data_IF_077640398006
#
_entry.id   IF_077640398006
#
_cell.length_a   1.000
_cell.length_b   1.000
_cell.length_c   1.000
_cell.angle_alpha   90.00
_cell.angle_beta   90.00
_cell.angle_gamma   90.00
#
_symmetry.space_group_name_H-M   'P 1'
#
loop_
_entity.id
_entity.type
_entity.pdbx_description
1 polymer ?
#
# COMPACT_ATOMS: atom_id res chain seq x y z
N UNK A 1 -32.61 18.22 -3.00
CA UNK A 1 -33.73 17.16 -2.80
C UNK A 1 -32.75 15.81 -2.62
N UNK A 2 -33.34 15.00 -1.15
CA UNK A 2 -32.58 13.66 -1.03
C UNK A 2 -32.66 12.80 -2.35
N UNK A 3 -31.11 12.35 -2.70
CA UNK A 3 -30.84 11.80 -3.77
C UNK A 3 -31.36 9.81 -3.19
N UNK A 4 -32.13 9.79 -2.65
CA UNK A 4 -32.64 8.17 -2.12
C UNK A 4 -34.11 8.42 -1.98
N UNK A 5 -35.24 7.56 -2.80
CA UNK A 5 -36.33 7.53 -2.56
C UNK A 5 -36.73 6.89 -1.15
N UNK A 6 -38.01 7.11 -0.96
CA UNK A 6 -38.67 6.96 0.66
C UNK A 6 -38.94 4.84 0.15
N UNK A 7 -39.18 4.65 -0.91
CA UNK A 7 -39.16 3.27 -1.62
C UNK A 7 -38.17 2.74 -1.08
N UNK A 8 -36.96 3.30 -1.47
CA UNK A 8 -36.01 2.02 -0.93
C UNK A 8 -35.75 1.54 0.75
N UNK A 9 -35.71 2.85 1.36
CA UNK A 9 -35.59 2.35 2.64
C UNK A 9 -36.52 1.82 3.74
N UNK A 10 -38.19 1.50 3.10
CA UNK A 10 -38.81 0.69 3.38
C UNK A 10 -38.38 -0.81 3.14
N UNK A 11 -37.91 -0.88 1.60
CA UNK A 11 -37.73 -2.15 1.25
C UNK A 11 -36.35 -2.45 1.97
N UNK A 12 -35.23 -1.67 2.31
CA UNK A 12 -34.36 -2.23 3.61
C UNK A 12 -34.08 -2.66 4.51
N UNK A 13 -35.51 -1.82 5.35
CA UNK A 13 -36.06 -2.11 6.52
C UNK A 13 -36.25 -3.80 6.85
N UNK A 14 -37.57 -3.73 5.67
CA UNK A 14 -38.53 -5.14 5.40
C UNK A 14 -37.19 -6.20 5.32
N UNK A 15 -36.05 -6.27 4.93
CA UNK A 15 -34.77 -7.01 4.26
C UNK A 15 -34.55 -7.06 6.12
N UNK A 16 -34.09 -6.11 6.59
CA UNK A 16 -33.15 -6.69 7.85
C UNK A 16 -34.10 -6.80 8.50
N UNK A 17 -35.84 -6.78 9.05
CA UNK A 17 -36.64 -7.15 9.81
C UNK A 17 -36.79 -8.77 9.27
N UNK A 18 -36.68 -9.40 8.36
CA UNK A 18 -36.74 -10.81 8.02
C UNK A 18 -35.47 -11.44 8.00
N UNK A 19 -34.17 -10.59 7.59
CA UNK A 19 -33.02 -10.90 7.70
C UNK A 19 -32.05 -10.37 8.60
N UNK A 20 -32.19 -10.34 10.25
CA UNK A 20 -31.10 -9.38 10.92
C UNK A 20 -29.84 -9.63 10.57
N UNK A 21 -29.09 -10.77 9.89
CA UNK A 21 -27.67 -11.10 9.74
C UNK A 21 -27.83 -10.86 8.03
N UNK A 22 -28.56 -9.97 7.53
CA UNK A 22 -28.25 -9.12 6.08
C UNK A 22 -27.07 -8.18 6.41
N UNK A 23 -26.29 -8.46 4.94
CA UNK A 23 -25.09 -6.65 5.16
C UNK A 23 -26.32 -5.53 4.73
N UNK A 24 -27.51 -6.08 4.40
CA UNK A 24 -28.53 -4.45 3.95
C UNK A 24 -28.43 -3.21 5.25
N UNK A 25 -27.85 -3.56 6.62
CA UNK A 25 -27.66 -2.48 6.84
C UNK A 25 -26.87 -1.30 6.51
N UNK A 26 -26.03 -1.44 6.03
CA UNK A 26 -24.76 -0.54 5.31
C UNK A 26 -25.73 0.64 4.07
N UNK A 27 -26.21 0.24 3.54
CA UNK A 27 -27.31 0.60 2.66
C UNK A 27 -28.42 1.38 3.16
N UNK A 28 -29.32 0.52 3.84
CA UNK A 28 -30.25 1.27 5.08
C UNK A 28 -29.41 2.66 6.02
N UNK A 29 -27.89 2.57 6.61
CA UNK A 29 -27.55 3.15 7.46
C UNK A 29 -27.31 4.45 6.38
N UNK A 30 -26.25 4.23 5.35
CA UNK A 30 -26.40 5.60 4.18
C UNK A 30 -27.35 6.06 3.98
N UNK A 31 -28.67 5.48 3.63
CA UNK A 31 -29.86 6.41 3.21
C UNK A 31 -30.19 7.07 4.29
N UNK A 32 -30.35 6.62 5.85
CA UNK A 32 -30.44 7.56 7.04
C UNK A 32 -29.90 8.30 6.93
N UNK A 33 -28.28 8.83 6.68
CA UNK A 33 -27.44 9.37 6.80
C UNK A 33 -27.54 10.70 5.46
N UNK A 34 -27.98 10.05 4.40
CA UNK A 34 -28.40 11.35 3.51
C UNK A 34 -29.95 11.99 3.66
N UNK A 35 -31.15 11.27 4.21
CA UNK A 35 -31.83 12.07 5.07
C UNK A 35 -31.87 12.54 6.34
N UNK A 36 -30.71 13.24 6.99
CA UNK A 36 -30.64 13.99 7.78
C UNK A 36 -30.59 12.98 9.26
N UNK A 37 -31.47 11.72 9.16
CA UNK A 37 -31.71 10.76 10.19
C UNK A 37 -30.91 10.33 11.00
N UNK A 38 -29.76 10.93 11.52
CA UNK A 38 -28.61 10.81 11.92
C UNK A 38 -28.28 9.22 13.22
N UNK A 39 -29.18 9.57 14.01
CA UNK A 39 -29.47 9.03 14.81
C UNK A 39 -29.72 7.42 14.63
N UNK A 40 -30.92 7.50 13.75
CA UNK A 40 -31.50 6.21 12.68
C UNK A 40 -29.80 5.39 12.70
N UNK A 41 -29.43 6.15 11.48
CA UNK A 41 -28.37 6.02 10.48
C UNK A 41 -27.12 5.19 11.42
N UNK A 42 -27.01 5.23 12.80
CA UNK A 42 -25.92 5.08 13.82
C UNK A 42 -26.46 3.97 14.64
N UNK A 43 -27.55 3.77 14.75
CA UNK A 43 -28.41 2.81 15.65
C UNK A 43 -28.23 1.42 14.49
N UNK A 44 -28.72 1.64 13.30
CA UNK A 44 -28.81 0.85 12.18
C UNK A 44 -27.06 0.23 12.15
N UNK A 45 -26.39 1.07 11.87
CA UNK A 45 -24.62 1.31 11.21
C UNK A 45 -24.28 0.03 12.21
N UNK A 46 -24.52 0.56 14.05
CA UNK A 46 -23.42 0.02 15.03
C UNK A 46 -23.83 -1.29 15.23
N UNK A 47 -25.51 -2.02 15.05
CA UNK A 47 -26.38 -3.05 15.43
C UNK A 47 -25.83 -3.95 13.98
N UNK A 48 -25.66 -3.50 13.04
CA UNK A 48 -24.91 -4.46 11.99
C UNK A 48 -23.49 -4.33 12.15
N UNK A 49 -22.80 -3.55 12.40
CA UNK A 49 -21.80 -3.91 12.40
C UNK A 49 -21.12 -4.50 13.34
N UNK A 50 -21.63 -4.75 15.00
CA UNK A 50 -21.86 -6.26 15.71
C UNK A 50 -22.08 -7.01 14.98
N UNK A 51 -22.81 -7.53 14.18
CA UNK A 51 -23.24 -8.72 13.89
C UNK A 51 -22.15 -9.03 12.58
N UNK A 52 -21.89 -8.50 11.88
CA UNK A 52 -21.04 -8.56 10.86
C UNK A 52 -19.40 -7.44 11.01
N UNK A 53 -19.00 -8.00 11.64
CA UNK A 53 -17.15 -7.44 12.27
C UNK A 53 -16.51 -6.99 11.39
N UNK A 54 -16.29 -7.72 10.23
CA UNK A 54 -15.57 -8.15 9.02
C UNK A 54 -16.41 -7.18 7.81
N UNK A 55 -17.15 -6.94 7.83
CA UNK A 55 -17.92 -6.07 6.52
C UNK A 55 -17.29 -4.92 6.19
N UNK A 56 -16.45 -4.94 5.29
CA UNK A 56 -15.78 -3.53 5.23
C UNK A 56 -16.15 -2.47 4.64
N UNK A 57 -18.10 -2.37 3.99
CA UNK A 57 -18.98 -1.73 3.46
C UNK A 57 -19.21 -1.08 4.17
N UNK A 58 -20.25 -1.84 5.83
CA UNK A 58 -20.37 -1.07 6.78
C UNK A 58 -19.84 -0.72 7.75
N UNK A 59 -18.37 -0.85 7.97
CA UNK A 59 -17.64 -0.23 8.73
C UNK A 59 -17.04 1.24 7.53
N UNK A 60 -16.90 1.26 6.54
CA UNK A 60 -16.99 2.76 5.54
C UNK A 60 -18.08 3.48 5.85
N UNK A 61 -19.27 2.90 5.55
CA UNK A 61 -20.85 3.55 6.06
C UNK A 61 -20.51 4.24 7.50
N UNK A 62 -20.52 3.39 8.74
CA UNK A 62 -20.11 3.66 9.88
C UNK A 62 -19.01 4.71 9.80
N UNK A 63 -17.85 4.68 9.38
CA UNK A 63 -17.02 5.81 9.63
C UNK A 63 -17.22 7.35 8.89
N UNK A 64 -18.84 6.90 7.96
CA UNK A 64 -18.65 7.99 6.93
C UNK A 64 -20.08 9.11 8.15
N UNK A 65 -20.83 8.22 8.62
CA UNK A 65 -21.40 8.63 9.80
C UNK A 65 -21.07 9.23 10.70
N UNK A 66 -20.07 8.69 11.71
CA UNK A 66 -19.19 9.11 12.44
C UNK A 66 -18.26 10.61 12.06
N UNK A 67 -17.63 10.69 11.41
CA UNK A 67 -17.52 11.67 10.40
C UNK A 67 -18.79 12.72 10.47
N UNK A 68 -19.48 12.76 9.75
CA UNK A 68 -20.92 13.72 9.96
C UNK A 68 -21.40 14.12 11.16
N UNK A 69 -20.97 13.46 12.14
CA UNK A 69 -21.28 13.51 13.64
C UNK A 69 -20.28 14.26 14.30
N UNK A 70 -18.71 14.66 13.69
CA UNK A 70 -17.77 15.44 14.53
C UNK A 70 -16.88 14.21 15.45
N UNK A 71 -17.33 12.75 15.39
CA UNK A 71 -16.66 11.97 16.10
C UNK A 71 -15.23 11.39 15.36
N UNK A 72 -14.56 11.99 15.20
CA UNK A 72 -13.74 12.15 14.35
C UNK A 72 -12.40 10.61 14.73
N UNK A 73 -12.32 10.51 15.92
CA UNK A 73 -11.35 9.82 16.35
C UNK A 73 -12.06 8.57 16.54
N UNK A 74 -13.17 8.24 16.93
CA UNK A 74 -13.90 6.94 16.68
C UNK A 74 -13.78 6.46 15.00
N UNK A 75 -14.24 7.56 14.00
CA UNK A 75 -14.00 7.39 12.80
C UNK A 75 -12.93 6.98 12.18
N UNK A 76 -11.72 7.19 12.64
CA UNK A 76 -10.23 6.67 11.82
C UNK A 76 -9.93 5.72 12.71
N UNK A 77 -10.72 4.95 14.26
CA UNK A 77 -10.53 3.74 14.63
C UNK A 77 -11.49 2.79 13.73
N UNK A 78 -12.57 3.20 13.02
CA UNK A 78 -13.38 2.11 12.63
C UNK A 78 -12.54 2.20 10.83
N UNK A 79 -12.14 3.20 10.25
CA UNK A 79 -11.12 2.64 9.35
C UNK A 79 -10.16 1.92 9.05
N UNK A 80 -9.77 2.50 10.43
CA UNK A 80 -7.98 1.34 10.77
C UNK A 80 -8.66 0.12 10.72
N UNK A 81 -10.01 -0.25 11.31
CA UNK A 81 -10.10 -1.88 11.02
C UNK A 81 -10.48 -1.88 9.45
N UNK A 82 -11.37 -1.31 9.05
CA UNK A 82 -11.39 -1.53 7.44
C UNK A 82 -10.53 -1.24 6.87
N UNK A 83 -9.76 -0.84 6.61
CA UNK A 83 -8.30 -0.85 5.71
C UNK A 83 -6.92 -2.21 6.39
N UNK A 84 -7.11 -2.20 7.92
CA UNK A 84 -6.59 -3.77 7.47
C UNK A 84 -7.29 -4.97 7.25
N UNK A 85 -8.53 -4.88 6.88
CA UNK A 85 -9.64 -5.93 6.26
C UNK A 85 -9.42 -6.18 4.44
N UNK A 86 -9.48 -4.83 3.87
CA UNK A 86 -8.66 -4.65 2.86
C UNK A 86 -8.01 -3.23 2.65
N UNK A 87 -6.71 -3.78 2.62
CA UNK A 87 -5.39 -2.22 2.53
C UNK A 87 -5.35 -1.58 1.22
N UNK A 88 -6.44 -2.19 0.27
CA UNK A 88 -6.54 -2.14 -1.00
C UNK A 88 -7.91 -1.55 -1.41
N UNK A 89 -8.90 -0.68 -0.65
CA UNK A 89 -9.79 -0.19 -0.39
C UNK A 89 -9.57 1.52 -0.60
N UNK A 90 -9.49 1.82 -1.82
CA UNK A 90 -9.55 3.01 -1.78
C UNK A 90 -10.46 4.11 -1.22
N UNK A 91 -11.45 3.39 -1.49
CA UNK A 91 -12.89 4.64 -0.39
C UNK A 91 -12.37 4.72 1.07
N UNK A 92 -11.94 3.32 1.47
CA UNK A 92 -11.59 3.93 3.15
C UNK A 92 -10.06 4.58 3.06
N UNK A 93 -9.63 4.53 2.38
CA UNK A 93 -8.12 5.77 2.35
C UNK A 93 -8.81 7.02 1.77
N UNK A 94 -9.02 7.46 1.56
CA UNK A 94 -10.27 8.33 0.95
C UNK A 94 -10.78 9.31 1.78
N UNK A 95 -11.72 8.18 2.45
CA UNK A 95 -12.74 8.85 3.71
C UNK A 95 -11.81 9.10 5.10
N UNK A 96 -10.26 8.21 4.98
CA UNK A 96 -9.20 8.31 5.93
C UNK A 96 -8.84 10.06 6.32
N UNK A 97 -8.36 9.99 4.46
CA UNK A 97 -7.71 11.51 4.46
C UNK A 97 -8.87 12.59 4.73
N UNK A 98 -10.29 12.39 4.29
CA UNK A 98 -11.37 13.34 4.71
C UNK A 98 -11.60 14.20 6.02
N UNK A 99 -11.78 12.38 6.80
CA UNK A 99 -11.46 12.42 8.34
C UNK A 99 -10.60 13.12 9.04
N UNK A 100 -8.82 13.10 8.58
CA UNK A 100 -8.40 13.90 9.28
C UNK A 100 -7.81 15.35 8.52
N UNK A 101 -9.01 15.81 7.43
CA UNK A 101 -9.00 17.18 7.42
C UNK A 101 -9.98 17.66 7.92
N UNK A 102 -11.23 17.12 8.41
CA UNK A 102 -11.86 17.44 9.46
C UNK A 102 -11.36 17.87 10.90
N UNK A 103 -10.53 16.79 11.38
CA UNK A 103 -9.70 16.84 12.74
C UNK A 103 -8.90 17.93 12.87
N UNK A 104 -8.54 18.73 11.53
CA UNK A 104 -7.47 19.75 11.32
C UNK A 104 -5.99 18.54 11.20
N UNK A 105 -5.89 17.84 11.25
CA UNK A 105 -4.41 16.99 10.73
C UNK A 105 -3.86 16.60 9.53
N UNK A 106 -3.62 17.96 8.39
CA UNK A 106 -2.96 18.29 7.35
C UNK A 106 -1.97 16.85 6.96
N UNK A 107 -0.99 16.87 7.91
CA UNK A 107 0.16 16.21 7.41
C UNK A 107 -0.62 14.74 7.13
N UNK A 108 -1.31 14.19 8.55
CA UNK A 108 -2.09 12.82 8.13
C UNK A 108 -2.76 12.61 7.14
N UNK A 109 -3.87 13.51 6.52
CA UNK A 109 -4.73 13.52 5.17
C UNK A 109 -3.79 13.29 4.23
N UNK A 110 -2.66 14.07 3.96
CA UNK A 110 -1.31 14.10 2.92
C UNK A 110 -1.36 12.85 2.69
N UNK A 111 -1.31 11.95 3.91
CA UNK A 111 -0.46 10.59 3.81
C UNK A 111 -1.32 9.60 3.42
N UNK A 112 -2.74 9.89 3.78
CA UNK A 112 -3.84 8.96 3.31
C UNK A 112 -4.40 9.61 1.87
N UNK A 113 -3.93 10.59 1.31
CA UNK A 113 -4.44 10.73 0.04
C UNK A 113 -3.11 9.94 -0.75
N UNK A 114 -1.92 10.58 -0.46
CA UNK A 114 -0.48 9.87 -0.93
C UNK A 114 -1.12 8.26 -1.05
N UNK A 115 -1.57 7.50 -0.35
CA UNK A 115 -1.95 5.75 -0.54
C UNK A 115 -2.89 5.83 -1.36
N UNK A 116 -4.10 7.01 -1.59
CA UNK A 116 -5.09 6.55 -2.36
C UNK A 116 -4.78 7.01 -4.28
N UNK A 117 -3.62 7.82 -4.16
CA UNK A 117 -2.76 8.22 -5.30
C UNK A 117 -1.81 6.73 -5.66
N UNK A 118 -1.49 5.89 -4.48
CA UNK A 118 -0.47 4.96 -4.93
C UNK A 118 -1.31 3.83 -5.10
N UNK A 119 -2.79 3.49 -5.02
CA UNK A 119 -3.83 2.58 -5.24
C UNK A 119 -4.63 3.10 -6.58
N UNK A 120 -4.63 4.33 -6.74
CA UNK A 120 -5.18 4.48 -7.90
C UNK A 120 -4.74 6.14 -8.58
N UNK A 121 -3.41 5.75 -9.35
CA UNK A 121 -2.74 7.14 -9.92
C UNK A 121 -3.46 8.30 -10.88
N UNK A 122 -4.66 7.62 -11.08
CA UNK A 122 -5.53 8.36 -12.14
C UNK A 122 -6.92 9.38 -11.59
N UNK A 123 -6.76 9.03 -9.74
CA UNK A 123 -7.44 9.78 -8.87
C UNK A 123 -7.19 11.23 -8.97
N UNK A 124 -8.28 12.17 -10.34
CA UNK A 124 -7.85 14.01 -9.76
C UNK A 124 -8.10 14.41 -8.74
N UNK A 125 -9.06 14.04 -7.77
CA UNK A 125 -9.97 14.82 -6.75
C UNK A 125 -8.25 14.20 -5.81
N UNK A 126 -8.12 12.95 -5.35
CA UNK A 126 -6.97 12.98 -5.01
C UNK A 126 -5.59 13.67 -5.57
N UNK A 127 -5.19 13.89 -6.48
CA UNK A 127 -4.43 14.69 -6.69
C UNK A 127 -4.32 16.31 -6.60
N UNK A 128 -5.59 16.91 -6.88
CA UNK A 128 -5.53 18.05 -6.24
C UNK A 128 -5.88 18.36 -4.65
N UNK A 129 -6.30 17.18 -4.02
CA UNK A 129 -5.82 17.53 -2.73
C UNK A 129 -4.70 17.01 -2.29
N UNK A 130 -3.57 16.66 -2.34
CA UNK A 130 -2.48 16.23 -2.37
C UNK A 130 -1.58 17.62 -2.53
N UNK A 131 -2.05 17.71 -3.78
CA UNK A 131 -1.17 19.09 -4.28
C UNK A 131 -1.57 20.10 -3.58
N UNK A 132 -2.65 20.59 -3.10
CA UNK A 132 -3.48 21.54 -2.11
C UNK A 132 -2.49 20.76 -0.91
N UNK A 133 -2.47 20.01 -0.39
CA UNK A 133 -2.00 19.99 1.23
C UNK A 133 -0.49 20.12 1.32
N UNK A 134 0.32 19.74 0.63
CA UNK A 134 1.87 19.92 -0.13
C UNK A 134 1.86 21.21 -0.08
N UNK A 135 1.22 22.07 -0.81
CA UNK A 135 1.41 23.78 -0.50
C UNK A 135 1.50 24.29 1.25
N UNK A 136 0.35 23.84 1.57
CA UNK A 136 -0.33 24.13 2.73
C UNK A 136 0.64 23.48 3.93
N UNK A 137 1.15 22.13 3.76
CA UNK A 137 2.39 21.94 4.61
C UNK A 137 3.75 21.96 4.65
N UNK A 138 4.13 22.50 3.26
CA UNK A 138 5.18 23.16 2.88
C UNK A 138 5.56 24.64 3.49
N UNK A 139 4.32 25.67 3.57
CA UNK A 139 4.56 26.84 4.44
C UNK A 139 5.19 26.96 6.21
N UNK A 140 3.94 25.46 6.23
CA UNK A 140 4.14 24.92 7.90
C UNK A 140 5.61 24.18 8.53
N UNK A 141 6.59 24.49 7.37
CA UNK A 141 7.95 24.00 7.63
C UNK A 141 8.65 25.40 7.90
N UNK A 142 8.39 26.00 9.16
CA UNK A 142 9.79 27.41 9.55
C UNK A 142 10.89 27.11 8.79
N UNK A 143 11.26 27.80 9.14
CA UNK A 143 12.68 28.15 8.55
C UNK A 143 13.97 27.41 9.38
N UNK A 144 13.51 26.89 10.58
CA UNK A 144 14.28 26.15 11.41
C UNK A 144 15.03 24.78 10.92
N UNK A 145 14.69 24.55 9.98
CA UNK A 145 14.74 22.79 9.30
C UNK A 145 15.85 23.44 8.48
N UNK A 146 16.17 24.24 7.82
CA UNK A 146 17.38 24.38 6.96
C UNK A 146 17.81 26.11 7.13
N UNK A 147 17.81 25.98 8.90
CA UNK A 147 19.27 26.89 9.76
C UNK A 147 20.14 25.71 9.11
N UNK A 148 21.00 26.31 8.58
CA UNK A 148 22.02 25.62 8.28
C UNK A 148 23.07 25.91 9.94
N UNK A 149 22.72 24.91 10.57
CA UNK A 149 24.02 24.73 11.63
C UNK A 149 25.35 24.50 11.41
N UNK A 150 25.67 25.35 11.80
CA UNK A 150 27.22 25.22 11.79
C UNK A 150 28.06 24.40 12.16
N UNK A 151 27.95 23.44 11.51
CA UNK A 151 28.39 21.88 12.13
C UNK A 151 30.00 22.35 12.85
N UNK A 152 29.89 21.75 14.18
CA UNK A 152 31.47 21.74 15.31
C UNK A 152 32.24 22.01 14.51
N UNK A 153 33.24 22.69 14.33
CA UNK A 153 34.73 22.67 13.78
C UNK A 153 34.82 20.95 14.60
N UNK A 154 35.40 19.89 13.67
CA UNK A 154 35.86 19.03 14.58
C UNK A 154 37.52 19.29 14.02
N UNK A 155 38.22 19.73 14.43
CA UNK A 155 39.32 19.75 14.70
C UNK A 155 39.81 18.36 14.66
N UNK A 156 40.20 18.22 13.15
CA UNK A 156 40.90 16.73 13.20
C UNK A 156 42.75 16.68 13.80
N UNK A 157 42.93 17.57 14.48
CA UNK A 157 44.29 17.46 14.91
C UNK A 157 44.42 17.41 16.53
N UNK A 158 42.99 17.31 17.17
CA UNK A 158 43.15 16.65 18.27
C UNK A 158 42.75 15.55 18.33
N UNK A 159 43.75 15.00 19.94
CA UNK A 159 43.82 13.27 20.06
C UNK A 159 42.25 12.84 20.23
N UNK A 160 42.37 11.81 20.08
CA UNK A 160 40.63 11.37 20.91
C UNK A 160 40.80 11.50 22.21
N UNK A 161 39.55 12.17 22.79
CA UNK A 161 39.11 11.80 24.35
C UNK A 161 38.65 10.53 24.36
N UNK A 162 39.39 10.35 25.43
CA UNK A 162 39.52 9.35 26.19
C UNK A 162 37.92 8.95 26.28
N UNK A 163 37.27 7.78 26.09
CA UNK A 163 35.71 7.53 26.68
C UNK A 163 35.88 7.45 28.03
N UNK A 164 34.87 7.70 28.18
CA UNK A 164 34.59 7.92 30.33
C UNK A 164 34.33 6.11 30.77
N UNK A 165 34.87 5.88 31.53
CA UNK A 165 34.72 4.58 32.56
C UNK A 165 33.18 3.74 32.19
N UNK A 166 33.66 2.94 31.93
CA UNK A 166 32.48 1.74 31.71
C UNK A 166 30.95 1.62 32.46
N UNK A 167 30.13 0.96 32.80
CA UNK A 167 28.86 1.18 33.44
C UNK A 167 28.96 -0.69 33.72
N UNK A 168 28.92 -1.43 34.50
CA UNK A 168 28.73 -2.75 34.57
C UNK A 168 28.00 -3.57 33.55
N UNK A 169 28.12 -4.39 33.04
CA UNK A 169 27.34 -5.42 31.86
C UNK A 169 25.74 -6.00 32.69
N UNK A 170 25.04 -5.71 32.08
CA UNK A 170 24.02 -6.77 32.15
C UNK A 170 23.94 -7.65 30.81
N UNK A 171 23.43 -8.81 30.69
CA UNK A 171 24.33 -10.05 29.96
C UNK A 171 22.88 -9.63 28.96
N UNK A 172 23.21 -9.90 27.30
CA UNK A 172 22.70 -9.64 26.65
C UNK A 172 21.60 -10.27 26.44
N UNK A 173 20.25 -10.54 25.83
CA UNK A 173 19.46 -11.59 24.82
C UNK A 173 20.39 -11.68 23.14
N UNK A 174 20.30 -12.83 22.97
CA UNK A 174 21.28 -13.35 21.56
C UNK A 174 20.32 -12.46 20.84
N UNK A 175 20.93 -11.27 19.91
CA UNK A 175 20.74 -10.40 18.91
C UNK A 175 21.12 -11.02 18.07
N UNK A 176 20.56 -11.58 16.48
CA UNK A 176 21.70 -11.67 15.34
C UNK A 176 22.11 -10.74 14.67
N UNK A 177 22.76 -10.37 14.10
CA UNK A 177 23.66 -9.15 14.13
C UNK A 177 23.15 -8.14 12.89
N UNK A 178 22.19 -7.30 13.34
CA UNK A 178 21.53 -6.37 12.51
C UNK A 178 22.30 -5.60 11.15
N UNK A 179 21.96 -5.58 10.08
CA UNK A 179 22.28 -5.60 8.52
C UNK A 179 23.19 -4.19 8.70
N UNK A 180 24.23 -3.76 8.01
CA UNK A 180 25.43 -2.87 8.26
C UNK A 180 24.34 -1.70 7.78
N UNK A 181 24.72 -0.75 8.22
CA UNK A 181 24.32 0.96 8.37
C UNK A 181 24.00 1.34 6.99
N UNK A 182 22.40 1.75 7.21
CA UNK A 182 22.33 2.36 5.20
C UNK A 182 23.22 3.46 5.04
N UNK A 183 24.34 2.90 4.20
CA UNK A 183 24.92 3.97 3.37
C UNK A 183 23.89 5.15 2.59
N UNK A 184 23.59 6.01 3.28
CA UNK A 184 22.64 6.50 1.80
C UNK A 184 23.02 7.31 0.63
N UNK A 185 24.79 7.38 1.07
CA UNK A 185 25.15 7.94 -0.45
C UNK A 185 25.16 6.48 -1.35
N UNK A 186 25.32 5.48 -1.26
CA UNK A 186 25.14 3.85 -1.53
C UNK A 186 23.77 3.54 -2.40
N UNK A 187 22.66 3.96 -1.08
CA UNK A 187 21.07 3.52 -1.37
C UNK A 187 21.02 4.68 -2.82
N UNK A 188 21.53 5.84 -2.87
CA UNK A 188 21.28 7.08 -4.12
C UNK A 188 22.05 6.41 -5.03
N UNK A 189 23.12 5.97 -5.40
CA UNK A 189 23.75 5.52 -6.46
C UNK A 189 23.11 4.53 -7.06
N UNK A 190 22.94 3.20 -6.33
CA UNK A 190 21.94 1.84 -6.66
C UNK A 190 20.46 2.44 -7.10
N UNK A 191 19.64 3.08 -7.23
CA UNK A 191 18.73 3.98 -7.24
C UNK A 191 18.79 4.55 -8.68
N UNK A 192 19.75 5.54 -9.20
CA UNK A 192 20.41 6.10 -10.11
C UNK A 192 20.43 4.45 -11.38
N UNK A 193 21.56 3.83 -10.63
CA UNK A 193 21.52 2.68 -11.39
C UNK A 193 20.18 2.04 -11.68
N UNK A 194 19.33 1.79 -11.20
CA UNK A 194 18.03 1.24 -11.27
C UNK A 194 17.22 1.98 -12.23
N UNK A 195 17.17 3.14 -12.17
CA UNK A 195 16.63 4.40 -13.06
C UNK A 195 17.46 3.92 -14.57
N UNK A 196 18.81 3.99 -14.73
CA UNK A 196 19.33 3.84 -15.96
C UNK A 196 19.45 2.29 -16.33
N UNK A 197 18.75 1.41 -15.93
CA UNK A 197 18.52 -0.27 -16.27
C UNK A 197 16.82 -0.19 -17.01
N UNK A 198 16.16 1.00 -16.53
CA UNK A 198 14.69 1.32 -16.93
C UNK A 198 14.66 1.57 -17.74
N UNK A 199 15.52 2.38 -18.26
CA UNK A 199 15.52 3.69 -19.05
C UNK A 199 16.63 2.52 -20.85
N UNK A 200 17.09 1.34 -20.54
CA UNK A 200 17.42 0.47 -21.12
C UNK A 200 18.97 1.12 -21.54
N UNK A 201 19.51 2.05 -21.04
CA UNK A 201 20.84 2.80 -20.74
C UNK A 201 21.82 1.50 -20.39
N UNK A 202 22.06 0.41 -20.73
CA UNK A 202 22.95 -0.59 -19.93
C UNK A 202 24.54 -0.17 -19.63
N UNK A 203 24.67 0.82 -20.58
CA UNK A 203 26.34 0.38 -21.00
C UNK A 203 26.52 1.80 -19.51
N UNK A 204 25.79 2.58 -19.25
CA UNK A 204 25.99 3.96 -17.89
C UNK A 204 25.90 3.27 -16.78
N UNK A 205 24.67 2.21 -16.72
CA UNK A 205 24.28 1.34 -15.66
C UNK A 205 25.49 0.75 -14.91
N UNK A 206 26.20 0.13 -15.78
CA UNK A 206 27.19 -0.82 -15.82
C UNK A 206 28.65 -0.01 -15.16
N UNK A 207 28.49 1.11 -16.10
CA UNK A 207 29.91 1.81 -15.75
C UNK A 207 29.64 2.62 -13.75
N UNK A 208 28.39 3.05 -13.63
CA UNK A 208 28.14 3.62 -12.69
C UNK A 208 28.04 2.63 -11.47
N UNK A 209 27.73 1.11 -11.67
CA UNK A 209 27.56 0.19 -10.61
C UNK A 209 29.29 -0.58 -10.31
N UNK A 210 30.01 -0.62 -11.80
CA UNK A 210 31.78 -0.11 -11.36
C UNK A 210 32.12 0.68 -10.75
N UNK A 211 31.77 2.03 -10.63
CA UNK A 211 31.99 2.78 -9.45
C UNK A 211 31.60 2.66 -8.49
N UNK A 212 30.57 2.39 -8.38
CA UNK A 212 29.51 1.92 -6.62
C UNK A 212 30.40 1.19 -6.13
N UNK A 213 31.36 0.45 -6.81
CA UNK A 213 31.89 -0.58 -6.22
C UNK A 213 33.08 -0.51 -5.59
N UNK A 214 34.00 0.15 -6.38
CA UNK A 214 35.28 0.75 -5.93
C UNK A 214 35.14 1.72 -4.85
N UNK A 215 34.25 2.63 -4.99
CA UNK A 215 33.73 3.40 -3.70
C UNK A 215 33.34 2.47 -2.53
N UNK A 216 32.46 1.92 -2.21
CA UNK A 216 31.34 1.17 -1.24
C UNK A 216 31.85 -0.32 -1.20
N UNK A 217 33.28 -0.63 -1.74
CA UNK A 217 33.69 -1.89 -1.95
C UNK A 217 32.44 -3.12 -2.15
N UNK A 218 32.93 -4.73 -2.08
CA UNK A 218 31.93 -5.68 -2.16
C UNK A 218 30.23 -5.38 -1.19
N UNK A 219 29.50 -5.20 -1.40
CA UNK A 219 28.61 -5.23 -1.03
C UNK A 219 27.30 -5.97 -2.26
N UNK A 220 26.31 -7.12 -0.92
CA UNK A 220 25.38 -7.56 -1.17
C UNK A 220 24.28 -7.41 -2.51
N UNK A 221 24.26 -5.89 -2.25
CA UNK A 221 22.96 -5.28 -3.08
C UNK A 221 23.74 -5.11 -4.78
N UNK A 222 25.29 -4.14 -4.94
CA UNK A 222 25.94 -4.42 -5.31
C UNK A 222 25.80 -5.77 -6.24
N UNK A 223 26.67 -6.64 -5.94
CA UNK A 223 26.51 -8.02 -6.31
C UNK A 223 25.06 -8.37 -7.31
N UNK A 224 24.66 -8.48 -6.24
CA UNK A 224 22.71 -8.69 -7.22
C UNK A 224 22.28 -7.85 -8.12
N UNK A 225 22.63 -6.42 -7.94
CA UNK A 225 22.51 -5.75 -9.80
C UNK A 225 23.10 -6.23 -10.65
N UNK A 226 24.65 -6.60 -10.81
CA UNK A 226 25.65 -7.10 -11.05
C UNK A 226 25.38 -7.93 -12.01
N UNK A 227 24.73 -9.24 -11.65
CA UNK A 227 24.35 -10.54 -11.71
C UNK A 227 23.02 -10.15 -13.04
N UNK A 228 22.37 -9.11 -12.51
CA UNK A 228 20.92 -8.91 -13.18
C UNK A 228 21.39 -8.25 -14.52
N UNK A 229 22.39 -7.17 -14.45
CA UNK A 229 22.84 -6.66 -16.42
C UNK A 229 23.69 -7.82 -16.79
N UNK A 230 24.47 -8.68 -15.95
CA UNK A 230 24.98 -10.06 -17.35
C UNK A 230 24.43 -10.66 -18.03
N UNK A 231 23.04 -10.88 -17.21
CA UNK A 231 21.72 -11.97 -17.64
C UNK A 231 21.13 -10.95 -18.87
N UNK A 232 20.77 -9.51 -19.05
CA UNK A 232 20.27 -9.02 -19.83
C UNK A 232 21.18 -8.44 -20.92
N UNK A 233 21.97 -8.36 -20.53
CA UNK A 233 23.36 -8.52 -21.82
C UNK A 233 23.61 -10.10 -22.65
N UNK A 234 22.90 -10.50 -21.92
CA UNK A 234 23.18 -12.41 -22.35
C UNK A 234 22.00 -12.65 -23.11
N UNK A 235 20.90 -11.64 -23.18
CA UNK A 235 19.83 -12.13 -23.52
C UNK A 235 19.36 -11.76 -25.34
N UNK A 236 19.40 -12.55 -26.01
CA UNK A 236 19.07 -12.57 -27.66
C UNK A 236 18.38 -11.25 -28.32
N UNK A 237 19.03 -10.06 -28.74
CA UNK A 237 17.74 -9.19 -29.22
C UNK A 237 17.14 -9.64 -30.11
N UNK A 238 16.48 -10.92 -30.15
CA UNK A 238 15.56 -11.11 -31.04
C UNK A 238 14.18 -11.44 -30.55
N UNK A 239 13.14 -10.46 -31.25
CA UNK A 239 11.77 -10.45 -30.61
C UNK A 239 11.20 -11.40 -30.28
N UNK A 240 11.18 -12.40 -29.41
CA UNK A 240 10.08 -13.47 -29.47
C UNK A 240 9.11 -12.78 -30.19
N UNK A 241 8.33 -13.58 -31.14
CA UNK A 241 7.37 -13.55 -31.79
C UNK A 241 5.66 -13.70 -30.97
N UNK A 242 5.61 -12.75 -30.77
CA UNK A 242 3.86 -12.64 -30.11
C UNK A 242 3.38 -13.83 -30.50
N UNK A 243 3.30 -14.63 -29.23
CA UNK A 243 2.56 -15.63 -29.96
C UNK A 243 0.67 -15.11 -29.58
N UNK A 244 0.24 -15.41 -30.79
CA UNK A 244 -1.17 -15.08 -30.93
C UNK A 244 -2.06 -15.68 -29.44
N UNK A 245 -2.88 -14.78 -28.80
CA UNK A 245 -3.63 -15.05 -27.90
C UNK A 245 -4.61 -16.26 -27.89
N UNK A 246 -4.57 -17.45 -27.75
CA UNK A 246 -5.29 -18.15 -28.21
C UNK A 246 -7.06 -17.80 -27.69
N UNK A 247 -8.07 -18.38 -28.79
CA UNK A 247 -8.88 -18.23 -28.52
C UNK A 247 -9.70 -18.54 -26.76
N UNK A 248 -10.64 -18.35 -26.37
CA UNK A 248 -10.94 -19.25 -24.61
C UNK A 248 -12.08 -20.57 -25.12
N UNK A 249 -12.29 -20.70 -26.57
CA UNK A 249 -12.86 -22.07 -27.00
C UNK A 249 -11.44 -23.20 -26.88
N UNK A 250 -10.22 -22.66 -28.53
CA UNK A 250 -8.78 -23.00 -28.16
C UNK A 250 -8.28 -23.60 -26.84
N UNK A 251 -8.69 -22.33 -25.74
CA UNK A 251 -8.11 -23.25 -24.46
C UNK A 251 -8.88 -23.83 -23.60
N UNK A 252 -10.21 -24.03 -23.92
CA UNK A 252 -11.31 -25.21 -22.97
C UNK A 252 -10.73 -26.26 -23.96
N UNK A 253 -10.68 -26.60 -25.57
CA UNK A 253 -9.95 -27.72 -25.88
C UNK A 253 -8.93 -28.57 -25.72
N UNK A 254 -7.97 -27.42 -25.53
CA UNK A 254 -6.94 -27.96 -24.85
C UNK A 254 -6.59 -28.69 -23.52
N UNK A 255 -7.42 -27.54 -22.73
CA UNK A 255 -7.33 -28.09 -21.58
C UNK A 255 -8.47 -30.15 -21.38
N UNK A 256 -8.94 -29.98 -22.37
CA UNK A 256 -10.00 -31.25 -22.24
C UNK A 256 -8.95 -32.45 -23.19
N UNK A 257 -8.34 -31.80 -24.00
CA UNK A 257 -7.47 -32.90 -24.41
C UNK A 257 -6.59 -33.18 -23.56
N UNK A 258 -5.88 -32.25 -22.87
CA UNK A 258 -4.77 -32.49 -21.58
C UNK A 258 -5.36 -33.76 -20.86
N UNK A 259 -6.54 -33.34 -20.37
CA UNK A 259 -7.55 -34.25 -19.35
C UNK A 259 -7.08 -36.05 -20.11
N UNK A 260 -7.95 -36.17 -21.33
CA UNK A 260 -7.87 -36.90 -22.22
C UNK A 260 -6.63 -38.25 -22.08
N UNK A 261 -5.47 -37.10 -22.57
CA UNK A 261 -4.10 -37.63 -22.91
C UNK A 261 -3.94 -38.24 -21.41
N UNK A 262 -3.83 -37.50 -20.26
CA UNK A 262 -3.61 -37.95 -18.82
C UNK A 262 -4.49 -39.40 -18.75
N UNK A 263 -5.62 -39.14 -19.26
CA UNK A 263 -6.53 -40.35 -18.78
C UNK A 263 -5.93 -41.51 -19.50
N UNK A 264 -5.82 -41.53 -21.08
CA UNK A 264 -5.47 -42.56 -21.73
C UNK A 264 -4.15 -43.03 -21.33
N UNK A 265 -3.07 -42.09 -20.56
CA UNK A 265 -1.72 -42.22 -20.38
C UNK A 265 -2.19 -43.61 -18.78
N UNK A 266 -3.25 -42.83 -17.41
CA UNK A 266 -3.58 -43.89 -16.80
C UNK A 266 -4.32 -45.25 -17.44
N UNK A 267 -4.48 -45.17 -18.37
CA UNK A 267 -5.55 -46.63 -18.71
C UNK A 267 -4.04 -47.41 -19.35
N UNK A 268 -3.33 -46.98 -19.78
CA UNK A 268 -2.06 -47.60 -20.32
C UNK A 268 -1.02 -48.33 -19.53
N UNK A 269 -0.71 -46.97 -18.36
CA UNK A 269 -0.01 -47.27 -17.48
C UNK A 269 -0.73 -48.80 -16.54
N UNK A 270 -2.51 -49.01 -16.65
CA UNK A 270 -3.21 -49.69 -15.72
C UNK A 270 -3.18 -50.98 -16.48
N UNK A 271 -3.32 -50.88 -17.93
CA UNK A 271 -3.34 -52.54 -18.60
C UNK A 271 -1.37 -52.56 -18.84
N UNK A 272 -0.56 -52.22 -18.69
CA UNK A 272 0.98 -52.63 -18.52
C UNK A 272 1.20 -53.39 -16.93
N UNK A 273 0.52 -52.89 -16.49
CA UNK A 273 0.61 -53.57 -14.81
C UNK A 273 -0.45 -55.11 -14.48
N UNK A 274 -0.89 -55.56 -15.70
CA UNK A 274 -1.63 -56.94 -15.95
C UNK A 274 -1.26 -57.78 -16.67
#
# INVERSE_FOLDING_TARGET
MPKIEASAVERYQNILAKDPASQVFAPLAEAYREMGMVKEALATVTAGVQRHPQFVGGLVTYAKILRDTGKFAQALDILKRATGLAPENILAHQLTAEVQLANKNPKEALKAFKMVLFLNPNSQSAQKAVQKLESLTADEYDEEVFAMAKLPQVNLDAPPEKPAPETPAIPEPMYKPAPPPKNKAMERMLSLIDAFIVRNDLEKAHALLKDTRVEFGDHPEIQRRMKTLQVRYNEPEEPMPLKPLRSREELIQQKKLEVLEMMLRKIEDYRSQI
#
